data_IF_060364615135
#
_entry.id   IF_060364615135
#
_cell.length_a   1.000
_cell.length_b   1.000
_cell.length_c   1.000
_cell.angle_alpha   90.00
_cell.angle_beta   90.00
_cell.angle_gamma   90.00
#
_symmetry.space_group_name_H-M   'P 1'
#
loop_
_entity.id
_entity.type
_entity.pdbx_description
1 polymer ?
#
# COMPACT_ATOMS: atom_id res chain seq x y z
N UNK A 1 19.64 16.99 1.90
CA UNK A 1 18.74 15.52 2.31
C UNK A 1 18.08 15.23 1.18
N UNK A 2 18.77 14.61 -0.21
CA UNK A 2 17.91 14.09 -1.29
C UNK A 2 17.07 12.84 -0.75
N UNK A 3 16.23 12.66 -0.17
CA UNK A 3 15.39 11.60 0.00
C UNK A 3 14.75 11.76 -2.10
N UNK A 4 15.11 10.96 -2.32
CA UNK A 4 14.83 10.65 -3.85
C UNK A 4 13.92 10.08 -4.12
N UNK A 5 13.15 10.97 -3.93
CA UNK A 5 11.65 10.36 -5.28
C UNK A 5 11.61 8.95 -5.74
N UNK A 6 11.34 8.16 -5.67
CA UNK A 6 11.65 6.77 -5.62
C UNK A 6 11.04 5.97 -6.91
N UNK A 7 9.84 7.15 -6.94
CA UNK A 7 9.27 6.43 -8.54
C UNK A 7 8.63 7.97 -8.78
N UNK A 8 9.05 8.68 -8.17
CA UNK A 8 8.40 10.47 -8.75
C UNK A 8 8.54 10.47 -10.51
N UNK A 9 9.10 9.59 -11.62
CA UNK A 9 8.73 9.67 -12.83
C UNK A 9 7.30 8.49 -13.30
N UNK A 10 7.07 8.06 -12.40
CA UNK A 10 5.73 6.98 -12.26
C UNK A 10 4.97 7.67 -11.12
N UNK A 11 3.60 8.15 -11.30
CA UNK A 11 2.60 8.21 -10.45
C UNK A 11 1.65 7.40 -10.70
N UNK A 12 1.41 7.03 -9.45
CA UNK A 12 -0.28 6.33 -9.56
C UNK A 12 -1.05 6.57 -10.18
N UNK A 13 -1.95 5.86 -11.02
CA UNK A 13 -3.06 5.71 -11.95
C UNK A 13 -3.74 7.40 -11.80
N UNK A 14 -4.42 7.61 -10.28
CA UNK A 14 -5.14 8.60 -9.51
C UNK A 14 -4.33 10.03 -9.43
N UNK A 15 -2.74 9.85 -10.00
CA UNK A 15 -1.94 11.60 -10.32
C UNK A 15 -1.84 11.23 -11.40
N UNK A 16 -2.27 11.07 -12.46
CA UNK A 16 -2.02 10.95 -14.18
C UNK A 16 -2.81 12.35 -14.66
N UNK A 17 -2.30 12.80 -15.35
CA UNK A 17 -3.20 13.57 -16.41
C UNK A 17 -4.47 12.66 -17.14
N UNK A 18 -5.57 13.61 -17.18
CA UNK A 18 -6.53 12.92 -17.79
C UNK A 18 -5.95 12.07 -19.27
N UNK A 19 -5.60 12.77 -20.05
CA UNK A 19 -5.54 12.28 -21.48
C UNK A 19 -4.27 11.24 -21.14
N UNK A 20 -3.13 11.15 -20.29
CA UNK A 20 -2.25 10.06 -19.59
C UNK A 20 -3.13 8.93 -18.79
N UNK A 21 -4.22 8.91 -18.06
CA UNK A 21 -4.97 8.15 -17.60
C UNK A 21 -5.62 7.09 -18.43
N UNK A 22 -6.19 8.16 -19.29
CA UNK A 22 -7.18 7.53 -20.32
C UNK A 22 -6.45 6.31 -21.71
N UNK A 23 -5.18 7.00 -21.64
CA UNK A 23 -4.20 6.00 -22.20
C UNK A 23 -4.24 4.76 -21.41
N UNK A 24 -2.92 4.80 -20.38
CA UNK A 24 -3.44 3.44 -19.88
C UNK A 24 -3.76 2.81 -19.44
N UNK A 25 -5.57 3.59 -19.16
CA UNK A 25 -6.85 2.66 -19.34
C UNK A 25 -6.84 1.52 -20.68
N UNK A 26 -6.84 1.69 -21.54
CA UNK A 26 -7.07 1.39 -22.66
C UNK A 26 -5.95 0.28 -23.06
N UNK A 27 -4.66 0.60 -22.50
CA UNK A 27 -3.67 -0.68 -22.87
C UNK A 27 -4.00 -1.75 -22.26
N UNK A 28 -5.19 -1.43 -20.79
CA UNK A 28 -5.42 -2.53 -20.02
C UNK A 28 -7.33 -2.97 -20.21
N UNK A 29 -7.52 -2.50 -20.92
CA UNK A 29 -8.89 -2.58 -21.38
C UNK A 29 -10.10 -2.07 -21.09
N UNK A 30 -9.61 -0.80 -20.52
CA UNK A 30 -10.98 -0.13 -19.95
C UNK A 30 -10.64 0.63 -21.00
N UNK A 31 -11.70 0.70 -21.80
CA UNK A 31 -12.07 1.69 -23.10
C UNK A 31 -13.18 2.42 -22.95
N UNK A 32 -14.15 2.07 -21.88
CA UNK A 32 -15.32 2.70 -21.63
C UNK A 32 -14.56 3.89 -20.52
N UNK A 33 -13.61 3.64 -19.44
CA UNK A 33 -13.46 4.38 -18.64
C UNK A 33 -12.81 5.27 -19.06
N UNK A 34 -11.68 5.13 -20.33
CA UNK A 34 -10.92 5.88 -20.95
C UNK A 34 -11.78 6.85 -22.27
N UNK A 35 -12.47 5.99 -22.53
CA UNK A 35 -13.32 7.21 -23.45
C UNK A 35 -14.29 8.20 -22.85
N UNK A 36 -14.56 8.30 -21.68
CA UNK A 36 -15.23 9.28 -20.73
C UNK A 36 -14.24 9.94 -20.53
N UNK A 37 -13.13 9.20 -20.05
CA UNK A 37 -11.76 10.77 -19.35
C UNK A 37 -11.44 11.58 -20.32
N UNK A 38 -11.11 11.37 -22.01
CA UNK A 38 -11.48 11.97 -23.08
C UNK A 38 -11.98 12.60 -23.65
N UNK A 39 -13.40 12.37 -23.67
CA UNK A 39 -14.73 13.45 -23.94
C UNK A 39 -14.74 14.19 -22.59
N UNK A 40 -14.07 14.72 -21.66
CA UNK A 40 -13.75 15.78 -20.65
C UNK A 40 -12.66 16.67 -21.39
N UNK A 41 -11.47 16.34 -21.48
CA UNK A 41 -10.88 16.89 -22.09
C UNK A 41 -10.79 17.78 -23.29
N UNK A 42 -11.91 17.17 -24.31
CA UNK A 42 -11.92 18.04 -24.74
C UNK A 42 -12.89 19.48 -25.02
N UNK A 43 -14.14 18.86 -24.35
CA UNK A 43 -14.34 20.22 -23.46
C UNK A 43 -14.27 21.62 -22.84
N UNK A 44 -13.14 21.31 -22.35
CA UNK A 44 -12.29 22.77 -21.81
C UNK A 44 -11.44 23.57 -22.85
N UNK A 45 -11.73 23.14 -23.61
CA UNK A 45 -11.01 24.32 -24.41
C UNK A 45 -11.80 25.00 -25.48
N UNK A 46 -13.42 24.96 -24.99
CA UNK A 46 -13.72 25.98 -25.62
C UNK A 46 -15.19 27.04 -25.20
N UNK A 47 -14.09 27.07 -23.58
CA UNK A 47 -14.90 28.41 -23.15
C UNK A 47 -13.81 28.81 -22.60
N UNK A 48 -13.48 30.23 -22.99
CA UNK A 48 -12.63 31.31 -22.69
C UNK A 48 -12.36 31.81 -20.93
N UNK A 49 -11.30 31.97 -20.55
CA UNK A 49 -11.54 32.91 -19.42
C UNK A 49 -12.53 32.76 -18.10
N UNK A 50 -12.18 31.87 -17.01
CA UNK A 50 -12.38 31.83 -15.94
C UNK A 50 -11.21 31.89 -15.07
N UNK A 51 -10.83 33.04 -14.80
CA UNK A 51 -10.01 33.17 -13.58
C UNK A 51 -10.35 32.74 -12.29
N UNK A 52 -10.33 31.42 -11.48
CA UNK A 52 -11.00 31.09 -10.40
C UNK A 52 -9.93 31.26 -9.25
N UNK A 53 -9.47 32.18 -8.41
CA UNK A 53 -9.46 32.95 -6.69
C UNK A 53 -9.77 31.55 -5.80
N UNK A 54 -9.37 31.15 -5.30
CA UNK A 54 -10.05 30.65 -4.14
C UNK A 54 -10.71 29.60 -3.74
N UNK A 55 -9.82 28.60 -2.64
CA UNK A 55 -10.79 27.51 -1.68
C UNK A 55 -11.86 26.44 -2.14
N UNK A 56 -11.02 25.31 -2.33
CA UNK A 56 -12.11 24.24 -1.89
C UNK A 56 -12.63 22.87 -2.64
N UNK A 57 -12.77 23.42 -4.17
CA UNK A 57 -13.40 22.29 -4.98
C UNK A 57 -12.92 22.21 -6.50
N UNK A 58 -11.79 21.68 -6.09
CA UNK A 58 -11.13 20.88 -7.72
C UNK A 58 -10.65 19.80 -7.15
N UNK A 59 -11.56 18.18 -7.29
CA UNK A 59 -11.56 17.10 -7.78
C UNK A 59 -12.46 16.56 -8.33
N UNK A 60 -13.58 17.46 -9.07
CA UNK A 60 -14.73 16.93 -9.64
C UNK A 60 -14.40 16.83 -10.97
N UNK A 61 -13.48 15.85 -11.47
CA UNK A 61 -13.07 15.09 -13.44
C UNK A 61 -13.18 14.26 -13.66
N UNK A 62 -13.71 12.96 -12.75
CA UNK A 62 -13.57 11.51 -12.82
C UNK A 62 -15.37 11.18 -13.10
N UNK A 63 -15.89 11.21 -14.20
CA UNK A 63 -17.16 11.21 -14.47
C UNK A 63 -18.09 9.30 -14.54
N UNK A 64 -17.42 9.29 -13.59
CA UNK A 64 -18.12 7.42 -13.27
C UNK A 64 -18.23 7.37 -11.75
N UNK A 65 -18.54 6.19 -11.68
CA UNK A 65 -18.88 5.36 -10.51
C UNK A 65 -17.29 5.44 -9.64
N UNK A 66 -17.72 6.13 -8.39
CA UNK A 66 -16.08 6.27 -7.56
C UNK A 66 -15.26 4.77 -7.44
N UNK A 67 -14.37 5.02 -8.45
CA UNK A 67 -13.93 3.62 -8.35
C UNK A 67 -12.09 3.51 -7.38
N UNK A 68 -12.00 2.71 -6.43
CA UNK A 68 -10.93 2.19 -5.69
C UNK A 68 -9.64 2.72 -6.58
N UNK A 69 -8.98 2.67 -7.43
CA UNK A 69 -8.17 2.97 -7.57
C UNK A 69 -7.41 4.44 -7.92
N UNK A 70 -8.71 5.06 -7.67
CA UNK A 70 -8.19 6.76 -8.63
C UNK A 70 -8.04 7.46 -7.26
N UNK A 71 -8.30 6.76 -6.38
CA UNK A 71 -7.25 7.41 -5.67
C UNK A 71 -6.49 7.83 -5.28
N UNK A 72 -5.76 8.66 -4.01
CA UNK A 72 -4.69 8.72 -3.75
C UNK A 72 -4.08 9.16 -2.32
N UNK A 73 -5.12 9.21 -1.80
CA UNK A 73 -5.08 9.54 -0.10
C UNK A 73 -5.71 8.44 0.04
N UNK A 74 -5.16 8.41 1.76
CA UNK A 74 -5.03 6.81 1.99
C UNK A 74 -5.19 7.37 3.95
N UNK A 75 -6.30 6.47 4.39
CA UNK A 75 -6.42 6.90 5.69
C UNK A 75 -5.78 5.39 7.07
N UNK A 76 -5.36 5.73 8.01
CA UNK A 76 -4.56 4.61 8.68
C UNK A 76 -5.18 4.44 10.19
N UNK A 77 -5.29 3.08 10.30
CA UNK A 77 -6.19 2.39 11.28
C UNK A 77 -5.12 1.63 11.94
N UNK A 78 -5.46 0.97 13.44
CA UNK A 78 -4.68 0.44 14.40
C UNK A 78 -5.73 -0.43 14.92
N UNK A 79 -4.97 -1.78 14.95
CA UNK A 79 -5.38 -2.71 15.61
C UNK A 79 -4.56 -3.27 16.63
N UNK A 80 -4.78 -3.26 18.14
CA UNK A 80 -4.00 -3.95 18.94
C UNK A 80 -3.87 -5.32 19.24
N UNK A 81 -3.13 -6.22 20.03
CA UNK A 81 -2.48 -6.91 19.70
C UNK A 81 -4.15 -8.04 20.39
N UNK A 82 -4.33 -9.48 19.73
CA UNK A 82 -5.69 -9.87 20.67
C UNK A 82 -4.81 -10.68 21.66
N UNK A 83 -5.38 -10.74 22.74
CA UNK A 83 -5.15 -11.29 24.18
C UNK A 83 -6.72 -12.07 24.10
N UNK A 84 -6.55 -12.79 23.09
CA UNK A 84 -7.53 -14.49 23.04
C UNK A 84 -8.78 -13.99 23.22
N UNK A 85 -9.26 -13.24 22.83
CA UNK A 85 -10.94 -12.91 22.47
C UNK A 85 -11.19 -12.80 21.31
N UNK A 86 -13.01 -13.92 21.77
CA UNK A 86 -13.17 -13.98 20.34
C UNK A 86 -13.94 -12.62 19.84
N UNK A 87 -14.08 -11.60 20.79
CA UNK A 87 -15.03 -10.26 20.84
C UNK A 87 -14.44 -9.75 19.55
N UNK A 88 -15.47 -8.52 18.51
CA UNK A 88 -15.27 -7.70 18.23
C UNK A 88 -14.12 -7.14 18.26
N UNK A 89 -12.83 -6.38 17.27
CA UNK A 89 -11.92 -5.56 17.86
C UNK A 89 -12.16 -4.07 17.47
N UNK A 90 -12.13 -3.46 18.02
CA UNK A 90 -12.39 -2.16 17.57
C UNK A 90 -10.39 -1.55 16.77
N UNK A 91 -10.98 -1.01 15.87
CA UNK A 91 -9.96 -0.14 14.81
C UNK A 91 -10.24 1.48 15.27
N UNK A 92 -8.69 1.92 15.59
CA UNK A 92 -8.28 3.07 16.44
C UNK A 92 -7.49 3.61 15.07
N UNK A 93 -7.44 5.23 15.15
CA UNK A 93 -6.60 5.88 14.21
C UNK A 93 -5.33 5.82 14.89
N UNK A 94 -4.74 5.62 13.69
CA UNK A 94 -2.80 5.59 14.29
C UNK A 94 -2.61 6.60 15.17
N UNK A 95 -2.96 7.69 15.29
CA UNK A 95 -2.50 8.99 15.72
C UNK A 95 -2.83 9.08 17.12
N UNK A 96 -4.42 8.14 17.37
CA UNK A 96 -5.00 8.20 19.01
C UNK A 96 -4.40 7.28 19.89
N UNK A 97 -3.49 6.55 19.10
CA UNK A 97 -3.01 5.69 19.91
C UNK A 97 -1.73 5.84 20.48
N UNK A 98 -1.19 4.45 22.32
CA UNK A 98 -0.15 5.42 22.68
C UNK A 98 1.33 4.87 21.87
N UNK A 99 2.04 4.67 21.94
CA UNK A 99 3.64 4.25 21.21
C UNK A 99 4.09 2.93 22.43
N UNK A 100 4.78 2.12 21.88
CA UNK A 100 5.24 1.28 22.94
C UNK A 100 6.95 2.06 22.98
N UNK A 101 6.83 2.53 24.23
CA UNK A 101 8.60 2.71 23.80
C UNK A 101 9.59 2.36 23.75
N UNK A 102 9.09 0.65 24.48
CA UNK A 102 10.30 -0.51 24.64
C UNK A 102 10.85 -0.85 22.97
N UNK A 103 10.44 -0.46 22.40
CA UNK A 103 10.61 -1.08 20.96
C UNK A 103 11.37 0.00 20.11
N UNK A 104 11.82 0.86 21.16
CA UNK A 104 13.06 1.73 20.60
C UNK A 104 14.76 1.27 20.78
N UNK A 105 15.14 0.63 19.53
CA UNK A 105 16.69 -0.14 19.36
C UNK A 105 16.15 -1.56 19.25
N UNK A 106 14.67 -1.71 19.35
CA UNK A 106 15.01 -3.47 19.44
C UNK A 106 14.84 -3.99 17.71
N UNK A 107 14.97 -5.10 17.84
CA UNK A 107 14.65 -5.63 16.78
C UNK A 107 13.25 -6.13 16.53
N UNK A 108 12.47 -5.93 15.69
CA UNK A 108 11.15 -6.18 15.12
C UNK A 108 10.84 -7.59 14.17
N UNK A 109 9.57 -7.71 13.74
CA UNK A 109 8.50 -8.50 12.90
C UNK A 109 8.07 -7.72 12.16
N UNK A 110 8.03 -7.46 10.36
CA UNK A 110 6.84 -7.10 9.89
C UNK A 110 5.92 -8.28 9.18
N UNK A 111 4.94 -8.11 9.09
CA UNK A 111 3.98 -8.97 8.16
C UNK A 111 3.01 -8.41 7.08
N UNK A 112 3.02 -9.09 6.27
CA UNK A 112 2.46 -8.91 5.95
C UNK A 112 0.65 -9.77 5.74
N UNK A 113 -0.68 -9.20 7.04
CA UNK A 113 -1.83 -9.92 6.72
C UNK A 113 -2.88 -10.07 6.31
N UNK A 114 -2.96 -8.99 5.44
CA UNK A 114 -3.92 -8.37 4.09
C UNK A 114 -3.93 -8.11 2.95
N UNK A 115 -4.23 -8.49 2.10
CA UNK A 115 -3.83 -7.75 0.47
C UNK A 115 -5.48 -7.60 0.24
N UNK A 116 -6.33 -6.69 0.30
CA UNK A 116 -7.43 -6.42 -0.49
C UNK A 116 -7.66 -5.31 -1.48
N UNK A 117 -7.59 -6.63 -2.89
CA UNK A 117 -8.20 -5.23 -4.28
C UNK A 117 -9.77 -5.10 -4.39
N UNK A 118 -10.60 -4.26 -3.99
CA UNK A 118 -11.83 -3.84 -3.79
C UNK A 118 -11.79 -3.60 -5.56
N UNK A 119 -10.62 -3.16 -6.17
CA UNK A 119 -11.19 -2.41 -7.51
C UNK A 119 -9.81 -2.12 -7.98
N UNK A 120 -8.87 -2.72 -8.86
CA UNK A 120 -7.81 -2.19 -9.93
C UNK A 120 -8.29 -2.28 -11.49
N UNK A 121 -7.54 -1.54 -12.13
CA UNK A 121 -7.41 -1.33 -13.55
C UNK A 121 -7.84 -2.75 -14.36
N UNK A 122 -9.12 -2.91 -15.39
CA UNK A 122 -9.02 -4.06 -15.65
C UNK A 122 -9.93 -4.99 -14.53
N UNK A 123 -10.71 -6.08 -15.43
CA UNK A 123 -11.08 -6.69 -15.33
C UNK A 123 -11.22 -8.61 -14.36
N UNK A 124 -11.33 -9.28 -13.61
CA UNK A 124 -11.40 -10.03 -13.42
C UNK A 124 -10.15 -10.51 -12.22
N UNK A 125 -8.64 -11.07 -12.68
CA UNK A 125 -7.35 -11.62 -11.88
C UNK A 125 -6.89 -10.64 -12.28
N UNK A 126 -6.74 -9.99 -11.26
CA UNK A 126 -4.84 -8.67 -11.16
C UNK A 126 -4.00 -9.94 -10.66
N UNK A 127 -2.70 -9.26 -11.05
CA UNK A 127 -1.44 -9.97 -11.18
C UNK A 127 -0.89 -8.78 -10.03
N UNK A 128 -0.68 -8.66 -8.85
CA UNK A 128 -0.02 -7.64 -8.80
C UNK A 128 1.10 -7.74 -7.68
N UNK A 129 2.06 -7.02 -8.09
CA UNK A 129 3.44 -6.54 -7.52
C UNK A 129 3.32 -5.78 -5.84
N UNK A 130 3.59 -6.29 -4.77
CA UNK A 130 3.33 -5.47 -3.79
C UNK A 130 4.66 -5.19 -3.55
N UNK A 131 5.28 -3.64 -3.47
CA UNK A 131 6.67 -3.60 -2.96
C UNK A 131 6.87 -2.56 -1.56
N UNK A 132 6.89 -2.94 -0.58
CA UNK A 132 7.43 -2.23 0.70
C UNK A 132 8.94 -2.42 0.59
N UNK A 133 8.85 -1.01 1.15
CA UNK A 133 10.13 -0.17 1.55
C UNK A 133 9.88 0.37 3.25
N UNK A 134 11.26 -0.09 3.51
CA UNK A 134 11.18 0.46 5.09
C UNK A 134 12.91 1.12 5.47
N UNK A 135 12.55 1.94 6.55
CA UNK A 135 13.41 2.63 6.70
C UNK A 135 13.87 3.08 8.22
N UNK A 136 14.94 2.95 8.93
CA UNK A 136 14.90 3.15 10.52
C UNK A 136 15.19 5.08 10.44
N UNK A 137 14.62 5.17 11.41
CA UNK A 137 14.98 6.83 11.24
C UNK A 137 15.95 6.78 12.39
N UNK A 138 16.99 7.34 12.53
CA UNK A 138 18.27 7.52 13.90
C UNK A 138 19.48 8.05 13.03
N UNK A 139 20.39 8.60 13.75
CA UNK A 139 21.39 9.64 13.09
C UNK A 139 22.80 8.25 12.55
N UNK A 140 22.69 7.28 11.74
CA UNK A 140 23.38 6.37 11.34
C UNK A 140 22.76 6.51 10.02
N UNK A 141 23.84 5.81 9.08
CA UNK A 141 23.51 6.15 7.44
C UNK A 141 22.68 4.78 7.83
N UNK A 142 21.52 5.26 7.69
CA UNK A 142 20.21 4.11 7.23
C UNK A 142 20.23 3.73 6.05
N UNK A 143 20.37 2.40 6.13
CA UNK A 143 20.42 1.55 4.58
C UNK A 143 18.77 1.26 4.52
N UNK A 144 18.50 1.77 3.26
CA UNK A 144 16.89 1.06 2.78
C UNK A 144 16.66 0.44 2.73
N UNK A 145 15.30 -0.98 3.13
CA UNK A 145 15.45 -2.08 2.91
C UNK A 145 14.12 -2.24 2.44
N UNK A 146 14.18 -2.98 1.32
CA UNK A 146 13.22 -3.52 0.06
C UNK A 146 13.10 -4.84 0.24
N UNK A 147 11.77 -5.17 0.18
CA UNK A 147 10.97 -6.72 -0.41
C UNK A 147 9.71 -6.13 -1.56
N UNK A 148 9.42 -7.20 -1.91
CA UNK A 148 8.80 -7.15 -3.14
C UNK A 148 8.25 -8.83 -3.06
N UNK A 149 6.58 -8.98 -3.13
CA UNK A 149 5.90 -10.23 -3.42
C UNK A 149 4.83 -10.23 -4.38
N UNK A 150 4.60 -11.15 -4.96
CA UNK A 150 3.74 -11.23 -6.29
C UNK A 150 1.96 -11.92 -5.42
N UNK A 151 0.57 -11.36 -5.72
CA UNK A 151 -0.38 -11.96 -5.50
C UNK A 151 -0.85 -12.08 -6.56
N UNK A 152 -1.97 -13.41 -6.91
CA UNK A 152 -2.99 -12.92 -8.00
C UNK A 152 -4.26 -13.18 -7.09
N UNK A 153 -4.94 -12.23 -7.25
CA UNK A 153 -6.40 -11.43 -6.27
C UNK A 153 -7.22 -11.16 -7.29
N UNK A 154 -8.72 -11.60 -7.16
CA UNK A 154 -9.86 -11.60 -7.69
C UNK A 154 -10.24 -10.46 -8.00
N UNK A 155 -10.77 -9.16 -8.61
CA UNK A 155 -11.67 -8.18 -7.99
C UNK A 155 -12.66 -8.49 -7.38
N UNK A 156 -12.47 -7.38 -6.08
CA UNK A 156 -13.49 -7.71 -4.68
C UNK A 156 -13.31 -8.67 -3.80
N UNK A 157 -11.97 -9.14 -4.56
CA UNK A 157 -11.33 -10.08 -2.91
C UNK A 157 -9.89 -9.62 -2.42
N UNK A 158 -9.39 -10.44 -1.44
CA UNK A 158 -8.47 -10.46 -1.00
C UNK A 158 -7.56 -11.70 -0.91
N UNK A 159 -6.12 -11.77 -1.66
CA UNK A 159 -4.74 -12.60 -1.76
C UNK A 159 -4.92 -13.48 -0.28
N UNK A 160 -4.65 -14.41 -0.86
CA UNK A 160 -4.12 -15.50 0.33
C UNK A 160 -3.32 -15.35 1.35
N UNK A 161 -3.13 -14.22 1.27
CA UNK A 161 -2.04 -14.57 2.43
C UNK A 161 -2.40 -13.80 4.22
N UNK A 162 -1.40 -14.47 4.62
CA UNK A 162 -1.78 -14.01 6.50
C UNK A 162 -0.58 -14.32 7.03
N UNK A 163 -0.36 -13.31 7.81
CA UNK A 163 1.12 -13.06 8.76
C UNK A 163 2.08 -13.49 7.77
N UNK A 164 2.66 -13.64 6.13
CA UNK A 164 3.71 -13.34 5.58
C UNK A 164 4.64 -12.56 6.25
N UNK A 165 6.13 -13.50 6.49
CA UNK A 165 6.88 -12.18 6.63
C UNK A 165 7.64 -11.47 5.88
N UNK A 166 7.28 -10.16 5.59
CA UNK A 166 8.08 -9.29 4.88
C UNK A 166 9.42 -8.93 5.70
N UNK A 167 9.73 -8.46 6.77
CA UNK A 167 11.35 -8.44 7.20
C UNK A 167 10.77 -9.01 8.14
N UNK A 168 12.39 -9.86 8.77
CA UNK A 168 12.70 -10.60 10.20
C UNK A 168 13.98 -9.73 10.95
N UNK A 169 13.68 -9.72 11.84
CA UNK A 169 15.08 -9.00 13.10
C UNK A 169 15.24 -7.46 12.18
N UNK A 170 14.12 -6.62 11.73
CA UNK A 170 14.38 -5.03 11.63
C UNK A 170 14.57 -4.58 12.88
N UNK A 171 15.87 -3.53 13.15
CA UNK A 171 16.50 -2.94 13.70
C UNK A 171 15.22 -1.60 13.60
N UNK A 172 14.78 -1.18 15.15
CA UNK A 172 13.82 0.36 15.09
C UNK A 172 14.55 1.56 15.14
N UNK A 173 14.90 2.36 14.86
CA UNK A 173 15.26 3.56 15.09
C UNK A 173 14.83 4.20 16.45
N UNK A 174 15.91 4.82 17.40
CA UNK A 174 15.52 5.54 18.64
C UNK A 174 14.52 6.79 17.94
N UNK A 175 14.06 7.22 16.93
CA UNK A 175 13.10 8.13 16.66
C UNK A 175 11.67 7.39 15.92
N UNK A 176 12.15 5.96 15.35
CA UNK A 176 10.52 5.17 14.98
C UNK A 176 11.34 4.25 13.67
N UNK A 177 10.40 4.38 12.72
CA UNK A 177 10.12 4.11 11.22
C UNK A 177 9.66 4.49 10.52
N UNK A 178 10.48 4.79 9.15
CA UNK A 178 9.62 4.73 7.97
C UNK A 178 9.45 4.13 7.08
N UNK A 179 7.63 3.46 6.89
CA UNK A 179 7.29 2.49 5.74
C UNK A 179 6.84 3.25 4.56
N UNK A 180 7.39 2.72 3.25
CA UNK A 180 6.28 3.22 2.42
C UNK A 180 5.63 1.41 1.43
N UNK A 181 4.53 1.85 1.05
CA UNK A 181 4.18 0.86 0.28
C UNK A 181 3.52 1.04 -1.20
N UNK A 182 4.20 0.63 -2.40
CA UNK A 182 3.05 0.30 -3.36
C UNK A 182 2.77 -0.59 -4.33
N UNK A 183 1.71 -0.85 -4.93
CA UNK A 183 0.94 -1.84 -5.39
C UNK A 183 1.20 -1.51 -6.57
N UNK A 184 1.38 -2.48 -7.59
CA UNK A 184 1.51 -2.19 -9.32
C UNK A 184 0.60 -3.87 -9.82
N UNK A 185 -0.40 -3.20 -10.46
CA UNK A 185 -1.28 -4.04 -11.27
C UNK A 185 -0.36 -4.07 -12.32
N UNK A 186 0.44 -5.34 -12.64
CA UNK A 186 0.96 -6.05 -13.12
C UNK A 186 0.02 -6.56 -14.50
N UNK A 187 0.50 -6.42 -15.92
CA UNK A 187 -0.45 -6.47 -17.18
C UNK A 187 0.07 -7.27 -18.20
N UNK A 188 1.33 -7.11 -18.38
CA UNK A 188 2.33 -7.13 -19.27
C UNK A 188 2.96 -8.78 -19.30
N UNK A 189 2.53 -9.31 -20.46
CA UNK A 189 2.93 -10.73 -20.74
C UNK A 189 4.42 -10.74 -20.46
N UNK A 190 5.21 -10.34 -20.83
CA UNK A 190 6.46 -10.61 -20.44
C UNK A 190 6.92 -10.35 -18.42
N UNK A 191 6.46 -9.68 -18.27
CA UNK A 191 6.46 -9.13 -16.86
C UNK A 191 5.91 -10.14 -15.77
N UNK A 192 4.88 -11.06 -16.73
CA UNK A 192 4.06 -11.89 -15.84
C UNK A 192 4.85 -13.01 -15.96
N UNK A 193 5.55 -13.27 -17.22
CA UNK A 193 6.35 -14.60 -17.45
C UNK A 193 8.18 -14.33 -16.41
N UNK A 194 8.08 -13.26 -16.26
CA UNK A 194 9.58 -12.92 -15.29
C UNK A 194 9.46 -12.96 -13.59
N UNK A 195 8.00 -12.50 -13.12
CA UNK A 195 7.35 -12.87 -11.85
C UNK A 195 7.43 -13.99 -11.89
N UNK A 196 6.84 -15.27 -12.58
CA UNK A 196 6.71 -16.18 -12.75
C UNK A 196 7.72 -17.11 -12.53
N UNK A 197 9.14 -16.94 -12.98
CA UNK A 197 10.17 -17.20 -12.67
C UNK A 197 10.36 -16.69 -11.69
N UNK A 198 10.95 -16.04 -10.80
CA UNK A 198 10.70 -14.86 -9.77
C UNK A 198 10.10 -15.60 -8.90
N UNK A 199 9.17 -16.58 -8.76
CA UNK A 199 8.11 -17.64 -8.01
C UNK A 199 8.64 -18.68 -8.27
N UNK A 200 9.53 -19.35 -8.57
CA UNK A 200 10.07 -20.92 -9.06
C UNK A 200 10.71 -21.25 -8.08
N UNK A 201 10.41 -22.65 -7.76
CA UNK A 201 10.82 -23.14 -6.60
C UNK A 201 12.75 -23.10 -6.55
N UNK A 202 13.25 -23.35 -7.95
CA UNK A 202 14.57 -22.92 -8.46
C UNK A 202 14.90 -21.94 -7.81
N UNK A 203 14.66 -20.98 -8.30
CA UNK A 203 14.99 -19.63 -8.02
C UNK A 203 14.86 -19.36 -6.24
N UNK A 204 14.11 -19.46 -5.37
CA UNK A 204 13.73 -19.42 -4.12
C UNK A 204 14.85 -20.24 -3.67
N UNK A 205 14.64 -21.61 -4.30
CA UNK A 205 16.08 -22.38 -3.23
C UNK A 205 17.65 -22.13 -3.77
N UNK A 206 17.93 -21.66 -4.93
CA UNK A 206 18.86 -20.82 -5.21
C UNK A 206 19.32 -19.55 -4.43
N UNK A 207 18.57 -18.65 -3.77
CA UNK A 207 18.11 -17.49 -2.57
C UNK A 207 18.37 -18.32 -1.65
N UNK A 208 17.82 -19.34 -0.96
CA UNK A 208 17.89 -19.98 0.20
C UNK A 208 19.63 -20.58 0.84
N UNK A 209 20.02 -20.81 -0.27
CA UNK A 209 22.02 -21.42 -0.61
C UNK A 209 22.79 -20.39 0.00
N UNK A 210 21.98 -18.41 -0.39
CA UNK A 210 22.94 -17.30 -0.26
C UNK A 210 22.89 -16.92 1.32
N UNK A 211 21.75 -17.46 1.83
CA UNK A 211 21.23 -16.97 2.75
C UNK A 211 22.20 -17.37 4.35
N UNK A 212 22.44 -18.57 4.11
CA UNK A 212 23.00 -19.57 4.88
C UNK A 212 24.66 -18.68 5.01
N UNK A 213 25.10 -18.03 4.13
CA UNK A 213 26.93 -18.26 3.72
C UNK A 213 26.88 -16.13 4.82
N UNK A 214 26.04 -15.06 5.00
CA UNK A 214 26.21 -13.86 5.90
C UNK A 214 24.84 -13.34 5.67
N UNK A 215 24.56 -12.73 6.35
CA UNK A 215 23.23 -11.36 6.23
C UNK A 215 23.68 -10.56 5.11
N UNK A 216 23.44 -10.95 3.90
CA UNK A 216 23.59 -9.89 2.59
C UNK A 216 22.24 -9.72 2.25
N UNK A 217 21.63 -8.76 2.87
CA UNK A 217 20.20 -8.04 2.74
C UNK A 217 20.69 -6.57 1.37
N UNK A 218 21.59 -6.21 2.12
CA UNK A 218 21.77 -4.61 0.95
C UNK A 218 21.78 -5.05 -0.64
N UNK A 219 22.42 -6.42 -1.47
CA UNK A 219 22.56 -6.63 -2.58
C UNK A 219 20.70 -6.97 -3.10
N UNK A 220 20.02 -8.31 -1.72
CA UNK A 220 18.49 -8.30 -2.25
C UNK A 220 17.65 -7.32 -2.22
N UNK A 221 17.92 -5.99 -1.27
CA UNK A 221 17.53 -5.19 -0.99
C UNK A 221 17.27 -3.97 -2.82
N UNK A 222 18.74 -3.87 -3.33
CA UNK A 222 19.10 -3.45 -4.39
C UNK A 222 17.97 -4.02 -5.57
N UNK A 223 17.96 -5.45 -5.33
CA UNK A 223 17.76 -6.11 -6.55
C UNK A 223 15.81 -5.84 -6.62
N UNK A 224 15.19 -6.20 -5.50
CA UNK A 224 14.08 -6.12 -5.00
C UNK A 224 13.53 -4.72 -5.49
N UNK A 225 14.37 -3.04 -5.08
CA UNK A 225 14.69 -1.98 -5.80
C UNK A 225 14.02 -1.99 -7.72
N UNK A 226 15.09 -2.65 -7.52
CA UNK A 226 15.55 -2.36 -9.28
C UNK A 226 14.14 -3.48 -9.97
N UNK A 227 13.66 -4.74 -9.62
CA UNK A 227 12.61 -5.32 -10.10
C UNK A 227 11.54 -3.82 -10.05
N UNK A 228 11.16 -3.75 -9.00
CA UNK A 228 10.10 -2.79 -9.03
C UNK A 228 9.76 -1.69 -9.74
N UNK A 229 10.89 -1.09 -9.75
CA UNK A 229 11.39 0.18 -10.83
C UNK A 229 11.14 -0.38 -12.25
N UNK A 230 11.65 -1.70 -12.96
CA UNK A 230 11.52 -2.02 -14.00
C UNK A 230 9.90 -2.69 -14.52
N UNK A 231 9.58 -2.92 -13.45
CA UNK A 231 8.00 -3.22 -13.33
C UNK A 231 7.24 -2.30 -13.78
N UNK A 232 7.83 -1.56 -12.97
CA UNK A 232 6.38 0.03 -12.59
C UNK A 232 6.59 0.93 -14.20
N UNK A 233 7.82 1.09 -14.68
CA UNK A 233 8.05 1.54 -16.01
C UNK A 233 7.17 0.74 -17.23
N UNK A 234 6.96 -0.36 -17.24
CA UNK A 234 6.22 -0.61 -18.48
C UNK A 234 4.44 -0.47 -18.61
N UNK A 235 4.43 -0.10 -20.21
CA UNK A 235 2.93 0.79 -20.09
C UNK A 235 2.06 0.34 -19.70
N UNK A 236 1.79 -1.16 -19.89
CA UNK A 236 0.66 -1.71 -19.30
C UNK A 236 0.22 -2.19 -17.92
N UNK A 237 1.81 -1.69 -17.06
CA UNK A 237 1.68 -2.45 -15.59
C UNK A 237 0.97 -0.75 -14.91
N UNK A 238 0.31 -0.35 -13.93
CA UNK A 238 -0.71 0.40 -13.52
C UNK A 238 -0.21 0.44 -11.93
N UNK A 239 0.37 1.68 -11.26
CA UNK A 239 0.82 1.49 -10.08
C UNK A 239 -0.75 2.18 -9.49
N UNK A 240 -1.11 1.72 -8.41
CA UNK A 240 -2.21 1.74 -7.99
C UNK A 240 -2.50 2.71 -6.59
N UNK A 241 -2.03 1.76 -5.77
CA UNK A 241 -1.73 2.62 -4.13
C UNK A 241 -0.10 2.73 -4.26
N UNK A 242 0.29 3.88 -3.21
CA UNK A 242 1.63 4.99 -2.65
C UNK A 242 1.24 5.12 -1.74
N UNK A 243 1.69 5.10 -1.29
CA UNK A 243 1.88 5.88 0.78
C UNK A 243 2.55 5.42 1.48
N UNK A 244 3.51 7.14 2.36
CA UNK A 244 4.24 6.69 2.84
C UNK A 244 4.07 7.06 4.51
N UNK A 245 4.42 6.14 4.75
CA UNK A 245 4.04 6.03 6.85
C UNK A 245 5.20 6.46 7.88
N UNK A 246 5.20 7.41 8.53
CA UNK A 246 5.90 7.55 9.14
C UNK A 246 5.33 7.31 11.02
N UNK A 247 5.96 6.10 11.68
CA UNK A 247 5.45 5.69 12.88
C UNK A 247 7.11 5.27 13.84
N UNK A 248 6.54 6.66 15.19
CA UNK A 248 7.12 7.34 15.94
C UNK A 248 6.88 7.10 17.43
N UNK A 249 7.78 7.28 17.99
CA UNK A 249 7.79 7.32 19.95
C UNK A 249 7.19 8.85 20.41
N UNK A 250 7.13 9.88 19.58
CA UNK A 250 6.77 11.13 20.30
C UNK A 250 5.53 11.47 20.13
N UNK A 251 4.65 12.43 21.22
CA UNK A 251 3.69 12.50 21.65
C UNK A 251 3.02 13.55 20.66
N UNK A 252 3.78 14.04 19.88
CA UNK A 252 2.93 15.16 18.74
C UNK A 252 2.24 14.78 18.19
N UNK A 253 0.67 15.54 17.99
CA UNK A 253 0.10 15.37 17.44
C UNK A 253 0.11 14.99 15.62
N UNK A 254 -0.80 14.23 14.71
CA UNK A 254 -0.96 14.03 13.32
C UNK A 254 0.52 13.22 12.66
N UNK A 255 1.22 12.44 13.49
CA UNK A 255 2.05 11.72 14.02
C UNK A 255 1.77 10.10 14.38
N UNK A 256 2.10 9.17 13.44
CA UNK A 256 1.46 7.80 13.58
C UNK A 256 2.07 6.74 15.18
N UNK A 257 2.09 6.31 15.34
CA UNK A 257 2.54 6.11 16.71
C UNK A 257 3.13 4.22 16.29
N UNK A 258 4.12 4.49 16.66
CA UNK A 258 4.87 2.93 16.53
C UNK A 258 4.54 2.08 17.98
N UNK A 259 3.50 0.93 17.61
CA UNK A 259 3.17 -0.30 18.77
C UNK A 259 3.32 -1.47 18.25
N UNK A 260 3.11 -2.72 19.03
CA UNK A 260 2.55 -3.76 18.45
C UNK A 260 1.45 -4.11 17.88
N UNK A 261 0.94 -4.80 17.36
CA UNK A 261 -0.72 -4.88 16.28
C UNK A 261 -0.08 -4.99 15.11
N UNK A 262 -1.52 -4.61 14.65
CA UNK A 262 -1.91 -4.69 12.76
C UNK A 262 -2.26 -3.34 12.81
N UNK A 263 -1.94 -2.94 11.40
CA UNK A 263 -1.73 -1.42 10.94
C UNK A 263 -2.48 -1.79 9.39
N UNK A 264 -3.40 -1.03 9.72
CA UNK A 264 -4.47 -0.93 8.19
C UNK A 264 -4.45 0.69 7.17
N UNK A 265 -3.82 0.43 6.30
CA UNK A 265 -3.50 1.80 5.34
C UNK A 265 -4.69 1.39 3.89
N UNK A 266 -6.04 2.36 4.00
CA UNK A 266 -7.10 1.88 3.26
C UNK A 266 -6.76 3.50 2.01
N UNK A 267 -6.83 2.78 0.93
CA UNK A 267 -6.75 4.03 -0.01
C UNK A 267 -8.01 4.77 -0.16
N UNK A 268 -8.24 5.75 0.10
CA UNK A 268 -9.79 6.41 -0.07
C UNK A 268 -10.10 7.68 -0.55
N UNK A 269 -10.83 8.51 -1.14
CA UNK A 269 -11.16 9.73 -1.57
C UNK A 269 -10.72 10.91 -1.08
N UNK A 270 -9.98 11.55 -1.03
CA UNK A 270 -9.42 12.59 -0.65
C UNK A 270 -10.51 13.30 0.50
N UNK A 271 -11.92 13.91 -0.15
CA UNK A 271 -12.66 14.25 0.39
C UNK A 271 -13.33 13.30 1.91
N UNK A 272 -13.09 12.21 1.77
CA UNK A 272 -13.26 11.49 2.70
C UNK A 272 -12.71 11.47 3.97
N UNK A 273 -11.61 12.02 4.02
CA UNK A 273 -10.53 11.66 5.00
C UNK A 273 -11.19 12.58 6.45
N UNK A 274 -11.81 13.66 5.85
CA UNK A 274 -12.22 14.04 7.38
C UNK A 274 -13.26 13.75 8.19
N UNK A 275 -14.19 12.64 7.35
CA UNK A 275 -15.62 12.16 7.29
C UNK A 275 -14.89 10.47 7.80
N UNK A 276 -13.88 9.95 7.30
CA UNK A 276 -13.35 9.01 7.87
C UNK A 276 -13.74 8.75 8.90
N UNK A 277 -14.37 7.22 9.44
CA UNK A 277 -14.49 7.21 10.81
C UNK A 277 -14.01 5.47 11.33
N UNK A 278 -13.14 5.69 11.94
CA UNK A 278 -12.97 4.13 12.70
C UNK A 278 -13.24 3.42 13.18
N UNK A 279 -14.20 4.04 14.20
CA UNK A 279 -14.73 3.49 15.16
C UNK A 279 -16.28 2.99 14.32
N UNK A 280 -16.77 3.33 12.69
CA UNK A 280 -17.84 2.42 12.24
C UNK A 280 -17.10 0.92 12.03
N UNK A 281 -15.88 0.61 12.01
CA UNK A 281 -15.14 -0.41 11.46
C UNK A 281 -14.63 -1.36 12.59
N UNK A 282 -14.90 -2.83 12.61
CA UNK A 282 -14.63 -3.67 13.95
C UNK A 282 -14.00 -5.04 13.10
N UNK A 283 -12.92 -5.63 13.30
CA UNK A 283 -11.83 -6.73 13.10
C UNK A 283 -13.00 -8.07 14.05
N UNK A 284 -13.45 -8.65 13.57
CA UNK A 284 -14.02 -9.92 13.66
C UNK A 284 -12.70 -10.98 13.78
N UNK A 285 -12.31 -11.36 15.03
CA UNK A 285 -11.47 -12.75 14.70
C UNK A 285 -11.97 -14.01 14.98
N UNK A 286 -13.10 -14.25 14.69
CA UNK A 286 -13.30 -15.32 14.50
C UNK A 286 -13.62 -15.76 12.77
N UNK A 287 -13.72 -14.62 12.24
CA UNK A 287 -14.53 -14.40 10.94
C UNK A 287 -12.99 -14.51 10.34
N UNK A 288 -11.79 -13.94 10.85
CA UNK A 288 -10.55 -12.75 10.05
C UNK A 288 -11.07 -12.16 9.57
N UNK A 289 -12.03 -10.93 9.66
CA UNK A 289 -12.49 -9.60 8.45
C UNK A 289 -12.71 -8.31 8.85
N UNK A 290 -12.48 -7.71 8.48
CA UNK A 290 -13.12 -6.55 8.87
C UNK A 290 -14.19 -5.98 8.36
N UNK A 291 -15.12 -5.56 9.09
CA UNK A 291 -16.52 -5.12 8.88
C UNK A 291 -16.92 -4.32 9.36
N UNK A 292 -18.13 -3.53 8.91
CA UNK A 292 -18.67 -2.67 9.33
C UNK A 292 -19.64 -2.88 10.36
N UNK A 293 -19.46 -1.80 11.68
CA UNK A 293 -19.98 -2.89 12.99
C UNK A 293 -21.25 -2.77 13.20
N UNK A 294 -22.29 -1.74 12.47
CA UNK A 294 -23.60 -1.84 12.54
C UNK A 294 -24.39 -2.95 11.47
N UNK A 295 -23.37 -2.91 10.00
CA UNK A 295 -23.50 -3.84 9.22
C UNK A 295 -22.57 -5.27 9.39
N UNK A 296 -22.46 -5.76 10.04
CA UNK A 296 -21.26 -7.30 9.96
C UNK A 296 -21.24 -8.14 8.15
N UNK A 297 -22.03 -7.50 7.08
CA UNK A 297 -22.01 -7.83 5.74
C UNK A 297 -20.85 -7.25 4.99
N UNK A 298 -21.11 -5.52 5.64
CA UNK A 298 -20.65 -4.55 4.71
C UNK A 298 -19.12 -4.60 5.15
N UNK A 299 -17.75 -5.04 3.71
CA UNK A 299 -16.94 -4.84 3.64
C UNK A 299 -16.18 -3.65 3.96
N UNK A 300 -14.92 -3.36 4.10
CA UNK A 300 -14.56 -1.62 3.99
C UNK A 300 -14.13 -1.56 1.79
N UNK A 301 -15.23 -0.94 1.29
CA UNK A 301 -15.26 -0.26 0.05
C UNK A 301 -14.39 -0.19 -0.81
N UNK A 302 -12.73 -0.26 -0.04
CA UNK A 302 -11.82 0.12 -0.67
C UNK A 302 -10.58 -0.65 -0.87
N UNK A 303 -9.65 -0.23 -1.52
CA UNK A 303 -8.29 -1.23 -1.59
C UNK A 303 -7.51 -0.96 -0.23
N UNK A 304 -7.46 -1.86 0.07
CA UNK A 304 -6.49 -1.88 1.60
C UNK A 304 -5.55 -2.76 1.35
N UNK A 305 -4.55 -2.70 2.70
CA UNK A 305 -3.85 -3.90 2.98
C UNK A 305 -3.50 -3.58 4.93
N UNK A 306 -3.06 -4.99 5.04
CA UNK A 306 -2.82 -4.91 6.47
C UNK A 306 -1.44 -5.36 6.99
N UNK A 307 -0.64 -4.80 7.44
CA UNK A 307 0.97 -4.94 8.20
C UNK A 307 0.91 -5.25 9.74
N UNK A 308 1.51 -6.46 9.85
CA UNK A 308 1.12 -6.44 11.56
C UNK A 308 3.03 -6.14 11.79
N UNK A 309 3.13 -5.80 13.33
CA UNK A 309 4.55 -5.37 13.92
C UNK A 309 4.32 -6.30 15.21
N UNK A 310 5.12 -6.99 15.34
CA UNK A 310 5.45 -7.86 16.96
C UNK A 310 7.51 -7.77 16.87
N UNK A 311 7.54 -7.88 17.80
CA UNK A 311 9.55 -8.11 18.47
C UNK A 311 9.45 -9.52 17.57
N UNK A 312 11.07 -9.18 17.55
CA UNK A 312 11.33 -10.49 17.11
C UNK A 312 11.90 -11.28 18.24
N UNK A 313 11.77 -12.42 18.01
CA UNK A 313 12.56 -13.59 19.47
C UNK A 313 13.28 -14.15 18.73
N UNK A 314 14.52 -14.55 19.12
CA UNK A 314 15.83 -15.34 18.54
C UNK A 314 15.86 -17.12 20.01
N UNK A 315 15.49 -17.68 18.91
CA UNK A 315 15.39 -18.85 19.33
C UNK A 315 16.35 -19.46 19.16
#
# INVERSE_FOLDING_TARGET
MNSSSWFDNQPVIGKLSPEQAAAKLREVGEDEAASRLESMGTGLESTGQQQFRGESSRRVWWPFQDKPWQYTAHTFGYLAPNVSNSDPMPIRHIESIAAHPDLRGKRIKLTLNRLRIAGYPGSGIHRVLLHFYVQHQGTGKAEPLHFNATYRVHEGESAGVQGYPVFTGLNVGYEGLSLKCRTINVRNDADEAFLSFLESDTFKTGLHLVKTAQPVLAPFSEMALALAKNIGKRNRNVAVQDFDLGLDFSTTPLQGKLAEGAYIAVQIPESFKSIWDWDEWVYLPTKGIIVKHDDQQELIPYNYLVFGVSRYEEH
#
